data_IF_469924106224
#
_entry.id   IF_469924106224
#
_cell.length_a   1.000
_cell.length_b   1.000
_cell.length_c   1.000
_cell.angle_alpha   90.00
_cell.angle_beta   90.00
_cell.angle_gamma   90.00
#
_symmetry.space_group_name_H-M   'P 1'
#
loop_
_entity.id
_entity.type
_entity.pdbx_description
1 polymer ?
#
# COMPACT_ATOMS: atom_id res chain seq x y z
N UNK A 1 -17.56 4.38 1.07
CA UNK A 1 -16.65 2.80 1.09
C UNK A 1 -16.45 2.08 2.75
N UNK A 2 -16.64 1.03 2.27
CA UNK A 2 -16.39 0.27 3.08
C UNK A 2 -14.72 -0.76 3.51
N UNK A 3 -14.05 -0.20 4.34
CA UNK A 3 -12.94 -0.10 4.66
C UNK A 3 -12.72 -1.84 5.25
N UNK A 4 -12.24 -3.38 4.34
CA UNK A 4 -11.64 -4.18 4.69
C UNK A 4 -10.74 -4.22 6.15
N UNK A 5 -11.19 -5.15 7.05
CA UNK A 5 -10.01 -5.50 7.91
C UNK A 5 -9.02 -6.38 7.38
N UNK A 6 -7.95 -6.14 8.08
CA UNK A 6 -6.70 -6.75 7.39
C UNK A 6 -6.99 -8.56 8.14
N UNK A 7 -6.60 -9.31 7.48
CA UNK A 7 -6.46 -10.62 7.25
C UNK A 7 -4.97 -11.44 7.57
N UNK A 8 -3.94 -10.27 8.05
CA UNK A 8 -2.65 -10.91 8.05
C UNK A 8 -2.26 -9.81 9.57
N UNK A 9 -2.76 -9.92 10.86
CA UNK A 9 -2.45 -8.94 11.92
C UNK A 9 -0.72 -9.04 12.20
N UNK A 10 -0.47 -10.62 11.69
CA UNK A 10 1.16 -10.45 12.54
C UNK A 10 2.37 -10.17 11.56
N UNK A 11 1.39 -9.37 10.14
CA UNK A 11 2.70 -9.59 9.48
C UNK A 11 2.08 -8.50 7.91
N UNK A 12 2.69 -7.81 6.60
CA UNK A 12 2.51 -6.91 6.12
C UNK A 12 2.44 -5.67 6.18
N UNK A 13 1.32 -4.96 5.89
CA UNK A 13 1.29 -3.35 6.52
C UNK A 13 1.33 -3.55 7.89
N UNK A 14 0.09 -4.24 8.38
CA UNK A 14 -0.45 -4.36 9.96
C UNK A 14 0.24 -4.51 10.91
N UNK A 15 0.99 -5.64 10.71
CA UNK A 15 1.77 -6.04 11.50
C UNK A 15 2.84 -5.29 11.66
N UNK A 16 3.80 -4.99 10.74
CA UNK A 16 4.68 -3.70 10.61
C UNK A 16 4.27 -2.45 11.48
N UNK A 17 3.53 -1.95 11.08
CA UNK A 17 2.32 -0.79 11.81
C UNK A 17 2.72 -1.39 12.78
N UNK A 18 2.22 -2.14 13.38
CA UNK A 18 1.92 -2.58 14.63
C UNK A 18 3.23 -2.52 15.56
N UNK A 19 4.16 -3.36 14.91
CA UNK A 19 5.74 -2.96 15.81
C UNK A 19 6.18 -1.55 16.20
N UNK A 20 5.66 -0.53 15.53
CA UNK A 20 6.55 0.46 15.61
C UNK A 20 5.50 1.71 15.77
N UNK A 21 4.59 1.70 16.24
CA UNK A 21 3.16 2.81 16.27
C UNK A 21 1.86 2.05 16.97
N UNK A 22 1.45 2.15 17.87
CA UNK A 22 0.67 2.36 18.66
C UNK A 22 -0.72 2.33 18.09
N UNK A 23 -1.06 3.05 16.86
CA UNK A 23 -2.31 2.84 15.93
C UNK A 23 -1.68 2.23 14.89
N UNK A 24 -2.52 0.89 14.52
CA UNK A 24 -1.93 0.36 13.20
C UNK A 24 -3.32 0.18 12.48
N UNK A 25 -4.63 0.12 13.57
CA UNK A 25 -5.69 -0.09 12.35
C UNK A 25 -5.85 1.54 12.00
N UNK A 26 -5.54 2.88 12.48
CA UNK A 26 -5.61 4.04 12.10
C UNK A 26 -4.92 4.34 10.89
N UNK A 27 -3.56 3.31 10.50
CA UNK A 27 -2.89 3.73 9.41
C UNK A 27 -3.31 2.76 8.57
N UNK A 28 -4.13 2.16 9.01
CA UNK A 28 -4.56 1.06 8.03
C UNK A 28 -5.85 1.45 7.54
N UNK A 29 -6.35 2.06 7.83
CA UNK A 29 -7.62 2.49 7.39
C UNK A 29 -8.00 3.95 6.67
N UNK A 30 -6.11 4.62 7.08
CA UNK A 30 -5.89 5.91 6.34
C UNK A 30 -4.93 5.46 5.05
N UNK A 31 -4.19 4.55 4.85
CA UNK A 31 -3.52 3.48 3.71
C UNK A 31 -4.68 2.92 2.64
N UNK A 32 -5.39 1.80 3.28
CA UNK A 32 -6.33 1.63 2.36
C UNK A 32 -7.50 3.29 1.77
N UNK A 33 -7.89 3.83 2.07
CA UNK A 33 -8.42 4.55 1.35
C UNK A 33 -8.11 5.47 0.63
N UNK A 34 -6.54 6.20 0.94
CA UNK A 34 -5.79 7.17 0.13
C UNK A 34 -4.97 6.05 -1.21
N UNK A 35 -4.57 4.57 -0.86
CA UNK A 35 -4.34 3.96 -1.93
C UNK A 35 -5.57 3.81 -2.60
N UNK A 36 -6.99 3.33 -2.62
CA UNK A 36 -8.37 4.08 -3.20
C UNK A 36 -8.10 4.69 -3.85
N UNK A 37 -8.44 5.52 -3.57
CA UNK A 37 -8.73 7.08 -3.81
C UNK A 37 -7.41 7.81 -5.25
N UNK A 38 -6.58 7.27 -5.14
CA UNK A 38 -4.93 7.56 -6.00
C UNK A 38 -5.23 6.61 -6.98
N UNK A 39 -5.74 5.47 -6.76
CA UNK A 39 -5.45 4.38 -8.12
C UNK A 39 -6.96 3.74 -8.67
N UNK A 40 -7.88 4.19 -7.92
CA UNK A 40 -8.72 3.82 -8.61
C UNK A 40 -9.37 2.08 -8.37
N UNK A 41 -8.27 1.46 -7.97
CA UNK A 41 -8.59 0.06 -7.30
C UNK A 41 -9.37 -0.28 -6.07
N UNK A 42 -10.09 -1.57 -6.32
CA UNK A 42 -11.03 -1.65 -4.91
C UNK A 42 -10.84 -1.97 -3.64
N UNK A 43 -11.66 -1.60 -2.37
CA UNK A 43 -10.52 -1.23 -0.87
C UNK A 43 -10.34 -2.55 -0.85
N UNK A 44 -10.97 -3.77 -1.21
CA UNK A 44 -10.24 -5.24 -1.03
C UNK A 44 -9.34 -5.58 -1.62
N UNK A 45 -9.21 -5.07 -3.02
CA UNK A 45 -7.90 -6.08 -3.51
C UNK A 45 -6.66 -4.96 -3.09
N UNK A 46 -6.86 -3.47 -2.22
CA UNK A 46 -5.94 -2.60 -1.50
C UNK A 46 -5.41 -3.47 -0.62
N UNK A 47 -6.43 -3.72 0.70
CA UNK A 47 -6.35 -4.77 1.30
C UNK A 47 -5.95 -5.73 1.36
N UNK A 48 -6.03 -6.76 0.14
CA UNK A 48 -5.32 -8.33 -0.14
C UNK A 48 -3.82 -7.75 0.06
N UNK A 49 -3.60 -6.36 -1.34
CA UNK A 49 -2.10 -5.81 -1.23
C UNK A 49 -1.48 -5.51 0.02
N UNK A 50 -1.97 -4.85 1.07
CA UNK A 50 -1.46 -4.65 1.95
C UNK A 50 -1.00 -5.79 3.24
N UNK A 51 -1.81 -6.66 3.01
CA UNK A 51 -1.92 -7.58 3.99
C UNK A 51 -0.32 -8.95 2.99
N UNK A 52 0.16 -8.51 2.15
CA UNK A 52 1.47 -8.90 1.42
C UNK A 52 2.55 -8.47 2.00
N UNK A 53 3.95 -9.38 1.19
CA UNK A 53 5.53 -8.65 1.96
C UNK A 53 5.19 -6.91 1.09
N UNK A 54 4.43 -6.89 -0.03
CA UNK A 54 5.08 -6.28 -0.56
C UNK A 54 3.63 -4.73 0.89
N UNK A 55 2.56 -4.80 0.75
CA UNK A 55 2.58 -3.97 1.74
C UNK A 55 3.33 -4.00 3.20
N UNK A 56 4.12 -4.42 3.62
CA UNK A 56 5.23 -4.82 4.82
C UNK A 56 5.99 -3.61 4.43
N UNK A 57 6.61 -3.70 3.00
CA UNK A 57 7.71 -2.52 2.42
C UNK A 57 6.70 -1.21 2.31
N UNK A 58 5.52 -1.33 1.69
CA UNK A 58 5.03 0.32 1.72
C UNK A 58 4.50 0.61 3.55
N UNK A 59 4.61 -0.44 3.99
CA UNK A 59 4.62 -0.01 5.51
C UNK A 59 5.90 0.57 6.14
N UNK A 60 7.35 0.22 5.77
CA UNK A 60 8.17 0.59 6.03
C UNK A 60 8.80 2.26 5.84
N UNK A 61 8.27 2.18 4.90
CA UNK A 61 8.32 3.66 4.28
C UNK A 61 7.51 4.65 5.18
N UNK A 62 6.36 3.78 5.93
CA UNK A 62 5.20 4.84 6.53
C UNK A 62 5.69 5.10 7.53
N UNK A 63 6.31 3.94 8.89
CA UNK A 63 7.11 3.83 9.67
C UNK A 63 8.66 5.09 9.68
N UNK A 64 8.86 5.24 8.80
CA UNK A 64 10.20 5.98 8.15
C UNK A 64 9.99 7.57 8.71
N UNK A 65 8.46 8.07 7.94
CA UNK A 65 8.30 8.81 7.62
C UNK A 65 7.44 9.33 9.41
N UNK A 66 6.78 8.63 10.03
CA UNK A 66 6.35 8.69 11.32
C UNK A 66 7.36 9.08 12.09
N UNK A 67 8.73 8.11 11.85
CA UNK A 67 10.04 8.35 12.67
C UNK A 67 10.22 9.74 12.58
N UNK A 68 10.38 10.29 11.21
CA UNK A 68 10.62 11.72 11.48
C UNK A 68 10.14 12.72 11.60
N UNK A 69 9.01 12.44 12.12
CA UNK A 69 7.96 13.56 13.18
C UNK A 69 6.59 14.01 12.63
N UNK A 70 6.67 13.34 10.96
CA UNK A 70 5.09 12.94 10.26
C UNK A 70 3.66 12.99 10.94
N UNK A 71 2.97 13.53 10.98
CA UNK A 71 1.68 13.13 11.27
C UNK A 71 1.01 11.52 10.58
N UNK A 72 0.10 10.66 11.35
CA UNK A 72 -0.13 9.63 10.29
C UNK A 72 -0.71 9.98 9.18
N UNK A 73 -1.06 10.76 8.77
CA UNK A 73 -1.75 11.24 7.52
C UNK A 73 -0.71 11.32 6.44
N UNK A 74 0.16 12.79 6.81
CA UNK A 74 1.22 12.60 6.26
C UNK A 74 2.05 11.64 5.72
N UNK A 75 2.56 10.37 6.76
CA UNK A 75 3.39 9.21 6.53
C UNK A 75 2.64 8.60 5.60
N UNK A 76 1.34 8.26 5.74
CA UNK A 76 1.00 8.07 4.55
C UNK A 76 0.68 8.30 3.21
N UNK A 77 0.19 9.55 2.98
CA UNK A 77 0.69 10.51 1.75
C UNK A 77 2.13 10.70 1.11
N UNK A 78 3.22 10.55 1.88
CA UNK A 78 4.46 10.47 1.50
C UNK A 78 5.05 9.43 1.32
N UNK A 79 4.65 7.94 1.94
CA UNK A 79 4.69 7.22 1.05
C UNK A 79 3.97 6.56 0.00
N UNK A 80 2.96 7.02 0.19
CA UNK A 80 1.76 7.27 -1.08
C UNK A 80 2.77 7.79 -2.42
N UNK A 81 2.70 9.11 -2.41
CA UNK A 81 3.59 9.70 -3.56
C UNK A 81 4.79 9.46 -4.09
N UNK A 82 6.01 8.74 -3.06
CA UNK A 82 6.97 8.07 -3.39
C UNK A 82 6.60 6.48 -4.19
N UNK A 83 5.30 5.65 -3.82
CA UNK A 83 5.19 4.53 -4.67
C UNK A 83 4.35 4.79 -6.06
N UNK A 84 3.57 6.02 -6.21
CA UNK A 84 3.19 6.29 -6.97
C UNK A 84 4.10 6.73 -8.21
N UNK A 85 5.29 7.65 -7.60
CA UNK A 85 6.22 8.67 -8.05
C UNK A 85 7.34 7.08 -9.16
N UNK A 86 7.27 5.47 -8.80
CA UNK A 86 7.94 4.67 -9.58
C UNK A 86 7.11 3.92 -10.85
N UNK A 87 7.52 4.14 -11.68
CA UNK A 87 6.66 3.52 -12.96
C UNK A 87 7.36 2.19 -13.84
N UNK A 88 6.66 1.08 -14.17
CA UNK A 88 7.19 -0.51 -14.83
C UNK A 88 8.01 0.19 -15.79
N UNK A 89 9.40 -0.46 -16.33
CA UNK A 89 9.62 -1.28 -17.27
C UNK A 89 9.32 -2.00 -18.42
N UNK A 90 10.06 -2.05 -19.11
CA UNK A 90 8.97 -2.89 -20.20
C UNK A 90 8.67 -4.63 -19.75
N UNK A 91 9.47 -5.07 -19.02
CA UNK A 91 9.24 -6.49 -18.86
C UNK A 91 8.20 -6.77 -17.89
N UNK A 92 7.73 -6.19 -16.76
CA UNK A 92 6.36 -5.78 -15.78
C UNK A 92 5.17 -6.12 -16.84
N UNK A 93 5.31 -5.10 -17.37
CA UNK A 93 4.16 -4.91 -18.82
C UNK A 93 3.86 -6.46 -19.70
N UNK A 94 5.00 -7.37 -19.99
CA UNK A 94 5.09 -8.60 -20.73
C UNK A 94 4.33 -9.79 -19.59
N UNK A 95 4.53 -9.84 -18.32
CA UNK A 95 4.12 -10.52 -17.54
C UNK A 95 2.67 -10.12 -16.87
N UNK A 96 2.32 -9.02 -16.94
CA UNK A 96 1.19 -8.78 -15.94
C UNK A 96 -0.22 -8.30 -16.98
N UNK A 97 0.02 -7.87 -18.63
CA UNK A 97 -0.91 -7.44 -19.70
C UNK A 97 -1.11 -5.69 -19.51
N UNK A 98 -0.52 -5.20 -18.28
CA UNK A 98 -0.78 -3.74 -17.86
C UNK A 98 0.20 -3.01 -18.88
N UNK A 99 -0.17 -1.86 -19.25
CA UNK A 99 0.82 -0.90 -19.86
C UNK A 99 1.66 -0.04 -19.69
N UNK A 100 2.49 -0.02 -20.29
CA UNK A 100 3.79 0.12 -20.15
C UNK A 100 3.38 1.68 -19.54
N UNK A 101 4.47 2.20 -18.45
CA UNK A 101 3.92 3.56 -17.82
C UNK A 101 2.42 3.61 -16.73
N UNK A 102 1.99 2.02 -16.41
CA UNK A 102 1.08 2.15 -15.14
C UNK A 102 2.08 2.56 -13.97
N UNK A 103 1.77 3.09 -13.09
CA UNK A 103 2.37 3.23 -11.92
C UNK A 103 2.65 2.18 -10.87
N UNK A 104 3.45 1.73 -11.09
CA UNK A 104 3.99 0.68 -9.76
C UNK A 104 3.30 0.15 -8.69
N UNK A 105 2.43 0.73 -7.62
CA UNK A 105 1.26 0.71 -6.78
C UNK A 105 0.26 0.27 -7.69
N UNK A 106 -0.59 0.83 -8.59
CA UNK A 106 -1.50 0.45 -9.35
C UNK A 106 -1.20 -1.70 -9.93
N UNK A 107 0.10 -1.14 -10.41
CA UNK A 107 0.30 -3.05 -11.18
C UNK A 107 0.49 -4.04 -9.96
N UNK A 108 0.87 -3.75 -9.10
CA UNK A 108 1.38 -4.49 -7.61
C UNK A 108 -0.19 -4.79 -7.01
N UNK A 109 -1.68 -3.67 -7.34
CA UNK A 109 -2.44 -4.29 -6.36
C UNK A 109 -3.46 -5.71 -7.32
N UNK A 110 -3.13 -4.79 -8.67
CA UNK A 110 -3.99 -5.77 -9.92
C UNK A 110 -3.43 -7.50 -9.92
N UNK A 111 -2.05 -7.41 -10.09
CA UNK A 111 -1.37 -8.74 -10.17
C UNK A 111 -1.49 -9.69 -8.78
N UNK A 112 -1.95 -9.03 -7.78
CA UNK A 112 -1.75 -9.34 -6.32
C UNK A 112 -3.38 -9.95 -6.11
N UNK A 113 -4.62 -9.85 -6.66
CA UNK A 113 -6.17 -9.50 -6.85
C UNK A 113 -5.74 -10.89 -7.82
N UNK A 114 -5.01 -10.88 -8.72
CA UNK A 114 -5.76 -12.12 -9.97
C UNK A 114 -4.45 -13.06 -9.97
N UNK A 115 -4.51 -13.48 -8.25
CA UNK A 115 -3.88 -14.85 -8.03
C UNK A 115 -5.09 -15.14 -6.64
#
# INVERSE_FOLDING_TARGET
MNIPQTQNEDYGFYGTVALHHDRPQALWNIAVAGITAATGEFAEDVALFLDTRHGRHFADDVVCGLATGLDDGAAVAAALDRWLGWSFGKDMARETGLPVGTPYLKALIVVVACK
#
